data_IF_421740427345
#
_entry.id   IF_421740427345
#
_cell.length_a   1.000
_cell.length_b   1.000
_cell.length_c   1.000
_cell.angle_alpha   90.00
_cell.angle_beta   90.00
_cell.angle_gamma   90.00
#
_symmetry.space_group_name_H-M   'P 1'
#
loop_
_entity.id
_entity.type
_entity.pdbx_description
1 polymer ?
#
# COMPACT_ATOMS: atom_id res chain seq x y z
N UNK A 1 1.11 -6.92 -18.90
CA UNK A 1 2.39 -7.83 -19.42
C UNK A 1 3.60 -6.85 -19.08
N UNK A 2 3.41 -5.76 -19.84
CA UNK A 2 4.86 -5.03 -19.51
C UNK A 2 4.79 -4.22 -18.36
N UNK A 3 4.00 -4.18 -17.66
CA UNK A 3 4.77 -3.82 -15.84
C UNK A 3 4.86 -5.21 -15.21
N UNK A 4 4.37 -6.29 -15.25
CA UNK A 4 4.56 -7.20 -14.65
C UNK A 4 6.12 -8.09 -15.37
N UNK A 5 6.63 -7.93 -16.35
CA UNK A 5 7.99 -8.26 -17.19
C UNK A 5 8.87 -7.25 -16.30
N UNK A 6 8.68 -5.77 -16.32
CA UNK A 6 9.17 -4.27 -15.61
C UNK A 6 9.44 -4.96 -13.97
N UNK A 7 8.60 -5.20 -13.71
CA UNK A 7 8.57 -5.56 -11.89
C UNK A 7 9.26 -6.51 -11.79
N UNK A 8 10.15 -7.36 -12.83
CA UNK A 8 11.16 -8.35 -12.23
C UNK A 8 12.62 -7.59 -12.89
N UNK A 9 12.63 -6.69 -13.37
CA UNK A 9 13.95 -6.08 -13.69
C UNK A 9 14.44 -5.14 -12.31
N UNK A 10 15.64 -5.04 -12.45
CA UNK A 10 16.17 -4.37 -11.03
C UNK A 10 15.64 -3.00 -11.17
N UNK A 11 15.93 -2.45 -12.16
CA UNK A 11 15.06 -0.94 -12.31
C UNK A 11 13.52 -0.35 -11.68
N UNK A 12 13.00 -1.64 -11.96
CA UNK A 12 11.41 -2.10 -11.73
C UNK A 12 11.11 -2.78 -10.10
N UNK A 13 12.25 -2.85 -9.70
CA UNK A 13 12.10 -3.54 -8.07
C UNK A 13 11.23 -2.81 -7.36
N UNK A 14 9.73 -3.51 -6.81
CA UNK A 14 9.44 -2.54 -5.78
C UNK A 14 9.03 -3.85 -4.37
N UNK A 15 9.79 -3.41 -3.08
CA UNK A 15 9.50 -3.73 -2.19
C UNK A 15 8.15 -3.72 -0.99
N UNK A 16 7.86 -4.13 -0.55
CA UNK A 16 7.15 -4.58 0.80
C UNK A 16 7.58 -4.62 2.35
N UNK A 17 6.85 -4.84 3.17
CA UNK A 17 6.76 -4.93 4.63
C UNK A 17 5.89 -6.05 4.98
N UNK A 18 6.21 -6.71 5.99
CA UNK A 18 5.30 -7.39 6.75
C UNK A 18 5.94 -7.24 7.81
N UNK A 19 4.79 -7.40 9.29
CA UNK A 19 4.92 -7.06 10.61
C UNK A 19 5.53 -8.98 11.03
N UNK A 20 6.50 -9.37 11.84
CA UNK A 20 6.40 -10.02 12.74
C UNK A 20 5.71 -10.40 13.88
N UNK A 21 4.70 -11.44 13.90
CA UNK A 21 4.23 -11.81 14.92
C UNK A 21 4.64 -12.63 15.94
N UNK A 22 3.98 -12.62 17.19
CA UNK A 22 4.82 -13.47 18.27
C UNK A 22 4.77 -14.95 17.60
N UNK A 23 3.89 -15.73 17.15
CA UNK A 23 3.70 -16.88 16.89
C UNK A 23 4.30 -17.35 15.86
N UNK A 24 5.49 -16.41 15.34
CA UNK A 24 5.99 -16.37 14.11
C UNK A 24 5.58 -15.95 12.98
N UNK A 25 4.56 -15.94 12.82
CA UNK A 25 3.78 -15.31 11.51
C UNK A 25 3.88 -14.12 10.84
N UNK A 26 3.93 -13.75 9.83
CA UNK A 26 4.36 -12.42 9.15
C UNK A 26 2.55 -12.07 8.70
N UNK A 27 2.18 -10.86 9.29
CA UNK A 27 1.40 -10.04 8.70
C UNK A 27 1.69 -9.04 7.87
N UNK A 28 1.39 -9.57 6.33
CA UNK A 28 2.11 -8.56 5.19
C UNK A 28 0.94 -7.44 4.71
N UNK A 29 1.97 -6.18 5.09
CA UNK A 29 0.97 -4.91 4.79
C UNK A 29 0.07 -5.06 3.51
N UNK A 30 -1.57 -5.07 3.48
CA UNK A 30 -2.22 -5.53 2.86
C UNK A 30 -2.39 -4.42 1.11
N UNK A 31 -1.93 -3.38 1.26
CA UNK A 31 -1.82 -2.49 0.55
C UNK A 31 -0.26 -2.65 -0.55
N UNK A 32 0.50 -3.65 0.73
CA UNK A 32 2.15 -3.40 -0.61
C UNK A 32 2.89 -1.63 -0.35
N UNK A 33 2.79 -1.57 0.77
CA UNK A 33 3.19 -0.53 0.78
C UNK A 33 4.99 -0.12 0.98
N UNK A 34 5.46 1.16 0.93
CA UNK A 34 6.66 1.22 1.23
C UNK A 34 7.16 1.05 2.36
N UNK A 35 8.60 -0.04 2.54
CA UNK A 35 9.06 -0.09 4.04
C UNK A 35 9.70 1.51 4.33
N UNK A 36 10.08 2.50 3.43
CA UNK A 36 10.95 4.14 3.94
C UNK A 36 9.20 4.52 4.15
N UNK A 37 8.42 4.09 3.84
CA UNK A 37 6.96 5.39 4.50
C UNK A 37 6.84 5.40 6.20
N UNK A 38 7.35 3.92 6.89
CA UNK A 38 7.63 3.64 8.32
C UNK A 38 8.49 3.97 8.86
N UNK A 39 9.33 5.17 8.15
CA UNK A 39 10.13 6.28 9.09
C UNK A 39 9.34 7.44 9.19
N UNK A 40 9.97 8.01 10.26
CA UNK A 40 9.06 9.03 10.87
C UNK A 40 9.15 10.14 10.60
N UNK A 41 8.30 10.83 9.98
CA UNK A 41 8.17 11.90 8.90
C UNK A 41 9.47 12.99 9.28
N UNK A 42 9.60 13.29 10.76
CA UNK A 42 11.18 14.18 10.61
C UNK A 42 12.08 14.05 10.63
N UNK A 43 12.86 12.75 9.95
CA UNK A 43 13.66 11.73 9.66
C UNK A 43 14.10 11.55 8.19
N UNK A 44 13.03 11.74 7.62
CA UNK A 44 12.59 11.34 5.98
C UNK A 44 13.15 12.59 5.38
N UNK A 45 13.87 14.04 5.67
CA UNK A 45 14.15 14.52 4.53
C UNK A 45 16.06 14.02 5.01
N UNK A 46 16.41 13.71 6.30
CA UNK A 46 17.70 13.37 6.44
C UNK A 46 18.15 12.32 5.94
N UNK A 47 17.16 11.24 5.88
CA UNK A 47 17.21 10.08 4.67
C UNK A 47 17.54 10.34 3.44
N UNK A 48 16.92 10.95 3.33
CA UNK A 48 16.19 11.30 1.69
C UNK A 48 17.81 12.18 0.91
N UNK A 49 18.28 12.84 1.76
CA UNK A 49 19.65 13.49 1.64
C UNK A 49 20.71 12.43 1.86
N UNK A 50 21.09 11.76 2.70
CA UNK A 50 21.46 10.25 2.60
C UNK A 50 21.68 9.80 1.66
N UNK A 51 20.57 9.00 0.81
CA UNK A 51 20.42 8.03 -0.40
C UNK A 51 20.76 8.82 -1.49
N UNK A 52 20.62 10.13 -1.48
CA UNK A 52 20.90 10.85 -2.46
C UNK A 52 22.31 11.25 -2.95
N UNK A 53 22.80 10.98 -1.74
CA UNK A 53 24.49 11.74 -1.57
C UNK A 53 25.31 10.72 -3.15
N UNK A 54 26.00 11.86 -3.39
CA UNK A 54 26.96 11.57 -4.69
C UNK A 54 25.72 10.78 -6.01
N UNK A 55 24.11 11.25 -5.91
CA UNK A 55 23.76 10.78 -7.18
C UNK A 55 23.68 12.34 -7.82
N UNK A 56 24.10 11.98 -9.55
CA UNK A 56 23.93 13.65 -10.27
C UNK A 56 22.25 13.74 -10.76
N UNK A 57 21.81 14.14 -10.13
CA UNK A 57 20.40 14.75 -10.25
C UNK A 57 20.22 15.45 -11.54
N UNK A 58 21.07 15.99 -12.10
CA UNK A 58 21.07 16.56 -13.78
C UNK A 58 21.35 15.57 -14.56
N UNK A 59 21.76 13.62 -14.26
CA UNK A 59 21.53 12.90 -15.40
C UNK A 59 20.20 12.52 -15.30
N UNK A 60 19.51 12.54 -16.87
CA UNK A 60 17.96 12.04 -17.35
C UNK A 60 18.27 11.18 -16.48
N UNK A 61 19.02 9.96 -16.82
CA UNK A 61 18.89 8.52 -15.98
C UNK A 61 18.92 8.26 -14.41
N UNK A 62 19.18 9.36 -13.22
CA UNK A 62 19.23 9.51 -12.44
C UNK A 62 17.84 9.70 -11.31
N UNK A 63 17.46 9.09 -11.01
CA UNK A 63 16.02 9.77 -9.91
C UNK A 63 16.45 10.10 -8.49
N UNK A 64 15.89 10.54 -8.09
CA UNK A 64 16.29 11.51 -6.54
C UNK A 64 15.36 10.28 -5.39
N UNK A 65 15.63 9.82 -4.90
CA UNK A 65 14.91 8.93 -3.65
C UNK A 65 14.28 10.29 -3.03
N UNK A 66 12.55 10.14 -2.99
CA UNK A 66 11.81 10.47 -2.09
C UNK A 66 10.94 9.62 -1.55
N UNK A 67 10.93 10.13 -0.22
CA UNK A 67 10.11 9.53 0.81
C UNK A 67 8.40 10.22 1.10
N UNK A 68 7.60 9.97 0.09
CA UNK A 68 6.12 10.61 0.04
C UNK A 68 5.21 9.84 0.82
N UNK A 69 4.04 10.09 0.72
CA UNK A 69 2.83 9.12 1.24
C UNK A 69 2.99 8.88 2.70
N UNK A 70 2.06 7.99 3.06
CA UNK A 70 2.00 7.48 4.81
C UNK A 70 1.72 5.47 4.55
N UNK A 71 1.80 5.27 5.45
CA UNK A 71 1.36 4.10 5.44
C UNK A 71 -0.13 3.01 5.21
N UNK A 72 -1.07 2.56 5.29
CA UNK A 72 -2.24 2.12 5.28
C UNK A 72 -2.55 2.30 6.46
N UNK A 73 -3.60 2.16 7.03
CA UNK A 73 -4.47 2.53 8.05
C UNK A 73 -3.81 1.21 9.08
N UNK A 74 -4.37 0.38 8.95
CA UNK A 74 -3.85 -0.92 9.48
C UNK A 74 -2.26 -1.08 10.03
N UNK A 75 -1.54 -0.46 8.72
CA UNK A 75 -0.17 -0.77 9.36
C UNK A 75 0.32 0.56 10.11
N UNK A 76 -0.15 1.54 9.95
CA UNK A 76 -0.27 3.14 11.20
C UNK A 76 -0.84 2.30 12.25
N UNK A 77 -2.05 2.06 12.45
CA UNK A 77 -2.27 1.85 13.86
C UNK A 77 -1.29 -0.09 13.90
N UNK A 78 -0.83 -0.51 13.98
CA UNK A 78 0.01 -1.62 14.38
C UNK A 78 1.81 -0.89 14.43
N UNK A 79 1.82 -0.19 14.12
CA UNK A 79 3.36 0.62 14.33
C UNK A 79 2.72 1.57 15.41
N UNK A 80 1.55 2.08 15.52
CA UNK A 80 1.56 2.85 16.80
C UNK A 80 1.50 2.46 18.18
N UNK A 81 0.47 1.17 18.26
CA UNK A 81 0.69 0.04 18.95
C UNK A 81 2.22 -0.57 19.85
N UNK A 82 2.79 -0.79 18.56
CA UNK A 82 4.44 -1.06 18.86
C UNK A 82 5.08 -0.01 19.18
N UNK A 83 5.01 1.04 18.89
CA UNK A 83 5.83 2.12 19.27
C UNK A 83 5.74 2.38 21.01
N UNK A 84 4.64 2.66 21.35
CA UNK A 84 3.96 2.65 22.34
C UNK A 84 4.67 1.16 23.68
N UNK A 85 4.41 0.08 23.11
CA UNK A 85 5.39 -0.75 23.77
C UNK A 85 6.72 -0.75 23.91
N UNK A 86 7.54 0.18 23.07
CA UNK A 86 8.71 0.50 22.93
C UNK A 86 9.43 1.74 23.61
N UNK A 87 8.65 2.20 24.02
CA UNK A 87 8.72 3.10 25.04
C UNK A 87 8.77 4.93 24.14
N UNK A 88 8.41 4.77 22.80
CA UNK A 88 8.89 5.79 21.74
C UNK A 88 9.74 5.21 20.78
N UNK A 89 10.82 4.37 20.74
CA UNK A 89 11.73 3.91 20.09
C UNK A 89 11.30 3.18 18.99
N UNK A 90 10.99 4.21 17.67
CA UNK A 90 10.35 3.49 16.33
C UNK A 90 11.95 3.10 16.15
N UNK A 91 13.14 2.44 16.34
CA UNK A 91 13.90 1.56 15.78
C UNK A 91 13.76 0.28 15.87
N UNK A 92 13.65 0.06 17.64
CA UNK A 92 12.83 -1.22 18.08
C UNK A 92 11.80 -1.71 17.18
N UNK A 93 10.98 -1.03 16.83
CA UNK A 93 9.87 -1.21 15.88
C UNK A 93 9.72 -1.93 14.57
N UNK A 94 11.48 -1.21 13.93
CA UNK A 94 11.88 -1.48 12.72
C UNK A 94 12.67 -2.73 12.87
N UNK A 95 13.05 -3.25 13.97
CA UNK A 95 13.53 -4.75 14.13
C UNK A 95 12.86 -5.90 14.01
N UNK A 96 11.38 -5.54 14.38
CA UNK A 96 10.02 -6.35 13.97
C UNK A 96 9.26 -6.43 12.60
N UNK A 97 10.11 -5.67 11.41
CA UNK A 97 9.37 -5.60 10.00
C UNK A 97 10.08 -7.10 9.74
N UNK A 98 9.94 -7.82 8.52
CA UNK A 98 10.62 -7.96 7.50
C UNK A 98 10.14 -7.63 6.03
N UNK A 99 10.73 -6.97 5.06
CA UNK A 99 11.20 -6.90 3.69
C UNK A 99 11.24 -7.59 2.54
N UNK A 100 10.16 -7.65 2.10
CA UNK A 100 9.82 -8.87 0.61
C UNK A 100 9.81 -7.84 -0.55
N UNK A 101 10.47 -8.54 -1.87
CA UNK A 101 10.11 -7.56 -2.81
C UNK A 101 8.99 -8.05 -3.53
N UNK A 102 7.81 -7.33 -4.12
CA UNK A 102 6.68 -7.28 -4.94
C UNK A 102 6.93 -7.28 -6.07
N UNK A 103 6.62 -8.69 -7.01
CA UNK A 103 6.34 -8.98 -8.28
C UNK A 103 4.63 -8.59 -9.05
N UNK A 104 4.18 -7.46 -9.68
CA UNK A 104 3.56 -7.18 -9.97
C UNK A 104 2.92 -8.86 -10.93
N UNK A 105 1.49 -8.58 -10.74
CA UNK A 105 0.65 -9.49 -11.27
C UNK A 105 -1.17 -9.92 -11.00
N UNK A 106 -1.29 -9.11 -12.46
CA UNK A 106 -3.17 -9.43 -12.41
C UNK A 106 -3.28 -10.94 -12.07
N UNK A 107 -3.16 -12.03 -12.23
CA UNK A 107 -3.77 -13.04 -11.79
C UNK A 107 -3.60 -13.54 -10.05
N UNK A 108 -2.06 -12.22 -9.58
CA UNK A 108 -2.48 -12.84 -7.88
C UNK A 108 -2.67 -11.53 -7.54
N UNK A 109 -3.25 -10.50 -8.33
CA UNK A 109 -4.27 -8.94 -7.89
C UNK A 109 -3.19 -8.43 -6.61
N UNK A 110 -1.71 -8.16 -7.71
CA UNK A 110 -1.03 -7.27 -6.96
C UNK A 110 -0.35 -6.39 -7.78
N UNK A 111 -0.82 -4.76 -7.42
CA UNK A 111 -0.16 -3.83 -8.36
C UNK A 111 -0.88 -3.80 -9.95
N UNK A 112 -2.20 -4.55 -10.22
CA UNK A 112 -2.63 -4.22 -10.82
C UNK A 112 -4.22 -4.78 -10.47
N UNK A 113 -4.75 -3.73 -10.44
CA UNK A 113 -6.45 -3.70 -10.61
C UNK A 113 -6.90 -3.49 -11.61
N UNK A 114 -8.05 -4.59 -12.05
CA UNK A 114 -9.28 -4.01 -13.27
C UNK A 114 -10.57 -3.88 -12.62
N UNK A 115 -11.45 -2.50 -13.11
CA UNK A 115 -12.52 -2.51 -12.95
C UNK A 115 -12.87 -2.50 -14.47
N UNK A 116 -14.37 -3.02 -14.46
CA UNK A 116 -15.33 -3.24 -15.25
C UNK A 116 -16.80 -3.21 -14.29
N UNK A 117 -17.67 -2.14 -14.89
CA UNK A 117 -19.45 -1.89 -14.23
C UNK A 117 -19.76 -3.29 -14.70
N UNK A 118 -20.07 -4.06 -14.06
CA UNK A 118 -21.44 -5.07 -14.10
C UNK A 118 -22.85 -4.58 -14.69
N UNK A 119 -22.81 -3.64 -13.86
CA UNK A 119 -24.04 -3.01 -14.63
C UNK A 119 -24.31 -1.66 -14.23
N UNK A 120 -25.18 -0.89 -15.12
CA UNK A 120 -24.84 0.85 -15.06
C UNK A 120 -25.91 1.23 -14.21
N UNK A 121 -26.33 0.74 -13.23
CA UNK A 121 -27.91 1.42 -12.22
C UNK A 121 -27.27 1.01 -10.97
N UNK A 122 -26.18 0.01 -10.80
CA UNK A 122 -25.92 -0.48 -9.52
C UNK A 122 -24.32 -1.00 -9.28
N UNK A 123 -23.66 0.47 -9.00
CA UNK A 123 -22.35 0.08 -9.16
C UNK A 123 -21.97 0.67 -7.88
N UNK A 124 -21.55 -0.35 -7.17
CA UNK A 124 -20.69 -0.39 -5.89
C UNK A 124 -18.99 0.09 -5.86
N UNK A 125 -19.26 1.03 -4.96
CA UNK A 125 -17.61 1.83 -4.74
C UNK A 125 -16.87 0.88 -4.00
N UNK A 126 -17.51 -0.22 -3.39
CA UNK A 126 -16.74 -1.05 -2.25
C UNK A 126 -15.96 -1.77 -3.17
N UNK A 127 -15.88 -2.27 -4.75
CA UNK A 127 -15.45 -2.91 -5.64
C UNK A 127 -13.90 -2.29 -5.67
N UNK A 128 -14.28 -1.19 -5.45
CA UNK A 128 -13.08 -0.01 -5.41
C UNK A 128 -12.19 0.31 -4.26
N UNK A 129 -12.40 0.56 -3.22
CA UNK A 129 -12.13 1.12 -2.29
C UNK A 129 -12.17 -0.14 -0.87
N UNK A 130 -12.48 -1.01 -1.37
CA UNK A 130 -13.08 -1.82 -0.22
C UNK A 130 -13.99 -1.56 0.51
N UNK A 131 -14.39 -2.69 1.73
CA UNK A 131 -15.03 -2.77 2.40
C UNK A 131 -14.99 -3.09 3.86
N UNK A 132 -15.93 -3.32 5.21
CA UNK A 132 -15.97 -3.21 6.43
C UNK A 132 -16.09 -4.71 6.72
N UNK A 133 -15.31 -5.24 7.01
CA UNK A 133 -15.50 -7.05 7.39
C UNK A 133 -16.84 -6.69 9.00
N UNK A 134 -18.10 -7.52 8.99
CA UNK A 134 -18.78 -7.11 9.54
C UNK A 134 -18.49 -8.52 10.94
N UNK A 135 -17.71 -9.79 10.50
CA UNK A 135 -17.31 -10.60 11.45
C UNK A 135 -16.21 -9.84 12.18
N UNK A 136 -15.44 -9.25 11.71
CA UNK A 136 -13.74 -9.16 12.23
C UNK A 136 -14.22 -7.49 13.43
N UNK A 137 -15.71 -6.70 12.83
CA UNK A 137 -16.16 -6.05 13.86
C UNK A 137 -16.54 -6.28 15.41
N UNK A 138 -17.36 -7.71 14.84
CA UNK A 138 -17.00 -8.52 16.19
C UNK A 138 -16.06 -9.57 17.17
N UNK A 139 -15.22 -9.37 16.33
CA UNK A 139 -13.79 -9.16 16.80
C UNK A 139 -12.67 -8.31 17.46
N UNK A 140 -13.09 -7.17 17.00
CA UNK A 140 -12.10 -6.35 17.57
C UNK A 140 -13.01 -4.74 18.25
N UNK A 141 -14.44 -4.99 17.74
CA UNK A 141 -15.48 -4.35 19.01
C UNK A 141 -15.97 -2.95 18.05
N UNK A 142 -15.33 -2.88 16.87
CA UNK A 142 -15.58 -0.91 16.53
C UNK A 142 -15.48 -1.12 14.90
N UNK A 143 -16.38 -0.54 14.13
CA UNK A 143 -16.63 -0.23 12.43
C UNK A 143 -15.19 0.64 12.29
N UNK A 144 -14.80 1.82 13.49
CA UNK A 144 -13.49 2.65 13.00
C UNK A 144 -12.05 1.96 13.50
N UNK A 145 -12.29 0.29 13.64
CA UNK A 145 -10.95 -0.36 14.10
C UNK A 145 -10.32 -0.53 12.39
N UNK A 146 -9.35 -0.57 12.31
CA UNK A 146 -8.43 -0.74 10.88
C UNK A 146 -8.53 -1.77 10.40
N UNK A 147 -8.28 -3.18 11.78
CA UNK A 147 -8.13 -4.42 11.29
C UNK A 147 -9.80 -5.27 11.46
N UNK A 148 -10.68 -4.30 11.33
CA UNK A 148 -11.91 -4.51 10.95
C UNK A 148 -12.39 -4.37 8.84
N UNK A 149 -11.33 -3.76 8.43
CA UNK A 149 -11.46 -3.29 7.14
C UNK A 149 -10.90 -4.30 6.00
N UNK A 150 -11.59 -4.22 4.88
CA UNK A 150 -10.88 -5.51 3.96
C UNK A 150 -10.16 -4.31 2.93
N UNK A 151 -8.73 -4.90 2.55
CA UNK A 151 -8.24 -3.67 1.98
C UNK A 151 -8.33 -4.65 0.51
N UNK A 152 -9.01 -5.03 -0.28
CA UNK A 152 -9.28 -6.12 -1.23
C UNK A 152 -10.13 -5.34 -2.93
N UNK A 153 -10.34 -3.93 -2.10
CA UNK A 153 -10.62 -3.56 -3.18
C UNK A 153 -9.93 -2.81 -4.48
N UNK A 154 -10.42 -2.50 -5.81
CA UNK A 154 -8.90 -2.48 -7.06
C UNK A 154 -7.99 -1.11 -6.55
N UNK A 155 -8.36 -0.50 -6.07
CA UNK A 155 -7.46 0.79 -5.36
C UNK A 155 -6.53 0.54 -4.74
N UNK A 156 -6.99 -0.46 -3.89
CA UNK A 156 -6.05 -1.02 -2.61
C UNK A 156 -5.02 -1.89 -3.35
N UNK A 157 -5.61 -2.98 -3.93
CA UNK A 157 -4.52 -3.87 -4.88
C UNK A 157 -3.47 -3.50 -6.22
N UNK A 158 -4.18 -1.99 -6.71
CA UNK A 158 -3.21 -1.68 -7.53
C UNK A 158 -2.45 -0.68 -6.89
N UNK A 159 -2.31 -0.57 -5.47
CA UNK A 159 -1.48 0.46 -5.07
C UNK A 159 -0.23 0.37 -5.43
N UNK A 160 0.82 1.33 -5.85
CA UNK A 160 2.06 1.89 -6.59
C UNK A 160 2.56 1.27 -7.53
N UNK A 161 0.68 0.77 -8.58
CA UNK A 161 1.08 0.14 -9.79
C UNK A 161 -0.49 0.54 -10.93
N UNK A 162 -1.08 0.10 -11.59
CA UNK A 162 -2.12 0.61 -12.53
C UNK A 162 -3.24 0.14 -12.32
N UNK A 163 -4.28 0.75 -12.27
CA UNK A 163 -5.59 0.24 -12.69
C UNK A 163 -6.28 0.48 -13.97
N UNK A 164 -6.78 -0.63 -14.44
CA UNK A 164 -7.56 -0.30 -15.54
C UNK A 164 -9.28 -0.15 -15.50
N UNK A 165 -9.89 1.07 -15.90
CA UNK A 165 -10.71 0.98 -16.25
C UNK A 165 -11.51 0.73 -17.24
N UNK A 166 -12.25 -0.53 -17.69
CA UNK A 166 -12.97 -1.03 -18.83
C UNK A 166 -14.16 -0.72 -18.78
N UNK A 167 -14.44 0.09 -20.50
CA UNK A 167 -15.73 0.62 -20.41
C UNK A 167 -16.24 1.80 -19.75
N UNK A 168 -15.23 2.81 -19.28
CA UNK A 168 -14.89 3.99 -18.11
C UNK A 168 -16.76 4.74 -18.66
N UNK A 169 -16.95 4.88 -20.06
CA UNK A 169 -18.19 5.31 -20.74
C UNK A 169 -19.78 4.97 -20.06
N UNK A 170 -19.64 3.87 -19.43
CA UNK A 170 -20.44 3.41 -19.04
C UNK A 170 -20.89 3.58 -18.07
N UNK A 171 -19.76 4.18 -16.81
CA UNK A 171 -20.28 4.85 -15.42
C UNK A 171 -21.50 5.56 -15.15
N UNK A 172 -21.91 5.39 -14.16
CA UNK A 172 -22.78 6.73 -13.83
C UNK A 172 -22.02 7.91 -13.88
N UNK A 173 -22.31 9.02 -14.04
CA UNK A 173 -21.73 10.45 -13.93
C UNK A 173 -20.89 10.46 -12.57
N UNK A 174 -21.92 10.29 -11.64
CA UNK A 174 -22.09 10.52 -9.81
C UNK A 174 -20.45 9.61 -9.50
N UNK A 175 -20.51 8.15 -9.91
CA UNK A 175 -19.95 7.55 -9.72
C UNK A 175 -18.48 8.07 -10.49
N UNK A 176 -18.63 8.68 -11.51
CA UNK A 176 -17.17 9.30 -11.57
C UNK A 176 -16.86 10.64 -11.06
N UNK A 177 -17.28 11.46 -10.80
CA UNK A 177 -17.23 12.43 -9.67
C UNK A 177 -16.54 11.79 -8.24
N UNK A 178 -17.13 10.48 -8.16
CA UNK A 178 -16.10 9.91 -6.46
C UNK A 178 -14.82 9.32 -7.08
N UNK A 179 -14.25 9.45 -8.75
CA UNK A 179 -12.55 8.94 -8.82
C UNK A 179 -11.77 10.01 -9.25
N UNK A 180 -12.60 11.20 -9.21
CA UNK A 180 -11.46 12.38 -9.45
C UNK A 180 -11.22 13.30 -8.31
#
# INVERSE_FOLDING_TARGET
>A
QGLERYSRTEEGALYTFGWKEEDGTILWDPMNGDPLQLVPMKYRQELCNYLNEGRDIDDETSYSVEISGEVCPLSRFIFNERLEKADGDWTKVMEQIVVKRIIFSEQDRIGIGTFQPKDEKNQDSTELTGDINYRKIAQYGSESDPRAFNFDGEFNVSNRGLIEFIEVLKLDVAFLYDLL
#
